data_IF_951321676684
#
_entry.id   IF_951321676684
#
_cell.length_a   1.000
_cell.length_b   1.000
_cell.length_c   1.000
_cell.angle_alpha   90.00
_cell.angle_beta   90.00
_cell.angle_gamma   90.00
#
_symmetry.space_group_name_H-M   'P 1'
#
loop_
_entity.id
_entity.type
_entity.pdbx_description
1 polymer ?
#
# COMPACT_ATOMS: atom_id res chain seq x y z
N UNK A 1 -19.25 -48.35 3.28
CA UNK A 1 -19.57 -49.53 2.28
C UNK A 1 -19.44 -48.34 1.01
N UNK A 2 -18.29 -49.09 0.15
CA UNK A 2 -17.37 -48.40 -0.70
C UNK A 2 -18.11 -48.67 -2.28
N UNK A 3 -18.16 -47.04 -2.44
CA UNK A 3 -18.18 -48.10 -4.10
C UNK A 3 -16.37 -47.30 -5.03
N UNK A 4 -15.83 -48.49 -5.21
CA UNK A 4 -15.66 -48.39 -6.53
C UNK A 4 -15.70 -49.12 -7.91
N UNK A 5 -15.83 -47.83 -8.62
CA UNK A 5 -15.85 -47.81 -10.23
C UNK A 5 -13.92 -48.07 -10.72
N UNK A 6 -13.71 -49.06 -10.71
CA UNK A 6 -12.93 -49.64 -12.17
C UNK A 6 -12.29 -48.77 -13.24
N UNK A 7 -11.06 -48.93 -12.52
CA UNK A 7 -9.97 -48.59 -14.20
C UNK A 7 -10.69 -48.66 -15.78
N UNK A 8 -9.83 -47.53 -16.28
CA UNK A 8 -9.68 -47.33 -17.75
C UNK A 8 -7.93 -46.95 -17.52
N UNK A 9 -7.28 -47.74 -18.24
CA UNK A 9 -5.81 -47.82 -18.71
C UNK A 9 -4.91 -46.56 -19.13
N UNK A 10 -3.71 -46.57 -19.04
CA UNK A 10 -2.58 -46.21 -19.54
C UNK A 10 -2.92 -45.20 -21.54
N UNK A 11 -2.70 -43.92 -21.25
CA UNK A 11 -2.10 -43.51 -22.03
C UNK A 11 -0.61 -42.75 -21.32
N UNK A 12 0.43 -43.69 -21.73
CA UNK A 12 1.65 -43.35 -21.44
C UNK A 12 2.30 -42.60 -22.77
N UNK A 13 2.18 -40.95 -22.08
CA UNK A 13 3.71 -40.06 -22.96
C UNK A 13 4.15 -39.81 -22.20
N UNK A 14 5.28 -40.98 -22.19
CA UNK A 14 6.62 -40.63 -21.60
C UNK A 14 7.46 -39.47 -22.78
N UNK A 15 6.95 -38.29 -22.52
CA UNK A 15 8.31 -36.87 -22.33
C UNK A 15 9.01 -36.95 -21.49
N UNK A 16 9.96 -37.84 -21.65
CA UNK A 16 12.03 -38.00 -21.18
C UNK A 16 12.14 -35.98 -21.21
N UNK A 17 11.63 -35.10 -20.24
CA UNK A 17 12.40 -33.75 -20.41
C UNK A 17 12.88 -33.89 -18.82
N UNK A 18 13.97 -33.90 -18.30
CA UNK A 18 14.71 -33.02 -17.21
C UNK A 18 14.24 -32.44 -16.07
N UNK A 19 13.69 -33.33 -15.46
CA UNK A 19 13.66 -32.69 -13.84
C UNK A 19 14.28 -31.61 -13.52
N UNK A 20 14.27 -30.01 -13.55
CA UNK A 20 15.32 -29.31 -13.09
C UNK A 20 14.12 -28.22 -12.13
N UNK A 21 13.39 -28.07 -11.00
CA UNK A 21 13.33 -27.62 -10.30
C UNK A 21 12.80 -26.34 -11.17
N UNK A 22 11.44 -26.44 -11.25
CA UNK A 22 9.97 -25.37 -11.20
C UNK A 22 9.68 -24.92 -9.87
N UNK A 23 10.87 -23.56 -8.73
CA UNK A 23 9.88 -23.75 -7.78
C UNK A 23 8.51 -23.77 -7.93
N UNK A 24 7.88 -24.38 -7.43
CA UNK A 24 6.43 -23.71 -6.88
C UNK A 24 6.60 -22.62 -5.53
N UNK A 25 6.75 -21.51 -6.33
CA UNK A 25 6.50 -20.70 -5.48
C UNK A 25 4.82 -20.42 -5.07
N UNK A 26 4.27 -21.55 -3.86
CA UNK A 26 2.93 -20.85 -3.61
C UNK A 26 3.43 -20.04 -2.76
N UNK A 27 3.19 -19.02 -2.94
CA UNK A 27 3.14 -17.56 -2.32
C UNK A 27 2.40 -17.77 -1.48
N UNK A 28 2.82 -18.28 0.04
CA UNK A 28 2.15 -18.19 1.17
C UNK A 28 1.99 -16.82 0.97
N UNK A 29 0.42 -16.22 0.91
CA UNK A 29 0.41 -14.79 1.20
C UNK A 29 0.87 -14.58 2.90
N UNK A 30 1.64 -14.60 3.09
CA UNK A 30 2.23 -14.21 3.75
C UNK A 30 2.06 -12.10 4.07
N UNK A 31 0.41 -12.03 4.23
CA UNK A 31 0.20 -10.87 4.19
C UNK A 31 1.23 -9.72 3.96
N UNK A 32 1.21 -9.59 2.64
CA UNK A 32 1.86 -8.12 1.58
C UNK A 32 1.44 -6.75 2.72
N UNK A 33 2.15 -6.46 2.68
CA UNK A 33 2.27 -5.19 3.37
C UNK A 33 1.81 -4.42 3.11
N UNK A 34 0.82 -3.19 2.79
CA UNK A 34 0.12 -2.41 1.55
C UNK A 34 1.22 -1.52 2.16
N UNK A 35 2.09 -0.89 1.28
CA UNK A 35 2.44 0.46 1.28
C UNK A 35 2.46 1.60 0.38
N UNK A 36 1.70 2.71 0.90
CA UNK A 36 0.62 4.16 -0.01
C UNK A 36 1.29 5.07 1.05
N UNK A 37 1.70 6.26 -0.08
CA UNK A 37 1.87 7.75 0.40
C UNK A 37 0.90 8.50 -0.24
N UNK A 38 1.00 9.49 0.97
CA UNK A 38 -0.30 10.18 0.47
C UNK A 38 0.35 11.96 1.08
N UNK A 39 -0.19 12.60 -0.26
CA UNK A 39 -0.27 13.98 -0.17
C UNK A 39 -0.68 15.10 0.21
N UNK A 40 -0.89 16.10 0.87
CA UNK A 40 -1.35 17.34 0.89
C UNK A 40 -1.01 18.86 1.21
N UNK A 41 -2.12 19.91 0.70
CA UNK A 41 -1.27 21.28 0.52
C UNK A 41 -2.28 21.96 1.56
N UNK A 42 -1.96 23.00 1.93
CA UNK A 42 -3.15 24.16 2.30
C UNK A 42 -2.40 25.03 2.20
N UNK A 43 -3.42 26.49 2.19
CA UNK A 43 -3.52 27.58 2.15
C UNK A 43 -4.15 27.90 3.61
N UNK A 44 -3.14 29.25 4.12
CA UNK A 44 -3.31 29.82 5.86
C UNK A 44 -2.72 30.94 6.20
N UNK A 45 -3.31 31.34 6.88
CA UNK A 45 -2.78 32.50 7.80
C UNK A 45 -1.40 32.58 8.47
N UNK A 46 -0.77 31.41 8.78
CA UNK A 46 0.18 30.94 9.96
C UNK A 46 1.04 29.71 8.99
N UNK A 47 1.92 30.08 9.25
CA UNK A 47 2.92 28.61 9.05
C UNK A 47 2.37 27.02 9.75
N UNK A 48 2.36 27.24 10.78
CA UNK A 48 1.99 26.25 11.97
C UNK A 48 0.54 25.58 11.08
N UNK A 49 -0.80 26.64 11.04
CA UNK A 49 -1.61 26.09 10.60
C UNK A 49 -1.50 25.74 9.20
N UNK A 50 -1.16 26.25 8.35
CA UNK A 50 -0.63 25.64 7.12
C UNK A 50 -0.09 24.21 6.92
N UNK A 51 0.96 24.22 7.82
CA UNK A 51 1.63 22.76 8.07
C UNK A 51 0.76 21.58 8.79
N UNK A 52 -0.39 22.33 9.12
CA UNK A 52 -1.41 21.21 10.56
C UNK A 52 -2.21 20.48 9.22
N UNK A 53 -2.48 21.62 8.45
CA UNK A 53 -4.08 21.82 7.53
C UNK A 53 -3.23 20.34 6.30
N UNK A 54 -2.17 21.12 5.80
CA UNK A 54 -1.75 20.41 4.60
C UNK A 54 -1.64 18.66 5.14
N UNK A 55 -1.17 18.32 6.71
CA UNK A 55 -1.24 17.07 7.35
C UNK A 55 -2.53 16.64 7.25
N UNK A 56 -3.67 17.22 7.84
CA UNK A 56 -4.99 16.58 7.52
C UNK A 56 -5.26 16.43 6.41
N UNK A 57 -5.12 17.07 5.54
CA UNK A 57 -5.30 16.91 4.25
C UNK A 57 -4.60 15.54 3.38
N UNK A 58 -3.43 15.39 3.75
CA UNK A 58 -2.65 14.07 3.74
C UNK A 58 -3.36 12.88 4.23
N UNK A 59 -3.55 13.05 5.58
CA UNK A 59 -4.37 11.86 6.47
C UNK A 59 -5.97 11.49 6.02
N UNK A 60 -6.77 13.00 5.63
CA UNK A 60 -8.02 12.47 4.79
C UNK A 60 -7.56 11.76 3.56
N UNK A 61 -7.00 12.27 3.20
CA UNK A 61 -6.47 11.11 1.72
C UNK A 61 -6.36 9.46 2.21
N UNK A 62 -5.46 9.62 3.74
CA UNK A 62 -5.24 7.83 3.74
C UNK A 62 -6.61 7.25 4.19
N UNK A 63 -7.25 8.15 4.94
CA UNK A 63 -8.51 7.87 5.60
C UNK A 63 -9.49 7.00 4.15
N UNK A 64 -9.69 7.83 2.96
CA UNK A 64 -10.63 7.34 2.04
C UNK A 64 -10.08 6.01 1.46
N UNK A 65 -8.76 5.80 1.68
CA UNK A 65 -7.93 4.60 1.57
C UNK A 65 -8.29 3.11 2.32
N UNK A 66 -8.47 3.73 3.47
CA UNK A 66 -8.93 2.71 4.46
C UNK A 66 -7.94 2.61 5.33
N UNK A 67 -6.60 3.23 5.73
CA UNK A 67 -5.80 3.74 6.93
C UNK A 67 -6.18 4.07 7.84
N UNK A 68 -5.67 3.67 9.02
CA UNK A 68 -5.69 4.40 10.23
C UNK A 68 -5.00 5.27 10.64
N UNK A 69 -5.01 6.46 11.75
CA UNK A 69 -4.09 6.94 12.02
C UNK A 69 -2.49 6.76 12.75
N UNK A 70 -2.72 5.50 13.30
CA UNK A 70 -1.69 5.24 13.76
C UNK A 70 -1.29 4.33 12.98
N UNK A 71 -1.33 3.80 11.70
CA UNK A 71 -0.74 3.51 10.62
C UNK A 71 0.36 4.13 9.72
N UNK A 72 -0.21 5.29 9.71
CA UNK A 72 0.70 7.01 8.93
C UNK A 72 1.34 7.51 9.96
N UNK A 73 2.75 7.19 8.66
CA UNK A 73 4.08 8.43 9.61
C UNK A 73 4.23 9.42 8.94
N UNK A 74 4.18 11.12 9.29
CA UNK A 74 4.75 11.83 8.88
C UNK A 74 6.12 11.54 8.21
N UNK A 75 5.91 12.46 6.74
CA UNK A 75 7.47 12.26 5.95
C UNK A 75 8.37 13.76 5.84
N UNK A 76 7.29 14.78 5.88
CA UNK A 76 7.42 16.08 5.99
C UNK A 76 6.00 16.72 6.13
N UNK A 77 6.38 18.31 6.53
CA UNK A 77 5.22 19.36 6.51
C UNK A 77 6.19 20.47 6.34
N UNK A 78 5.94 20.62 5.19
CA UNK A 78 6.96 21.89 5.24
C UNK A 78 5.81 23.37 4.58
N UNK A 79 6.13 24.57 5.11
CA UNK A 79 5.57 25.96 4.66
C UNK A 79 6.68 26.57 4.19
N UNK A 80 5.85 27.69 2.72
CA UNK A 80 6.98 28.69 2.27
C UNK A 80 5.79 30.03 2.61
N UNK A 81 6.13 31.17 2.63
CA UNK A 81 5.69 32.19 2.49
C UNK A 81 5.34 33.10 0.99
N UNK A 82 3.96 32.97 1.19
CA UNK A 82 3.37 33.21 -0.58
C UNK A 82 3.29 35.07 -0.29
N UNK A 83 2.64 35.75 0.33
CA UNK A 83 2.87 37.15 0.89
C UNK A 83 2.68 37.29 2.31
N UNK A 84 3.04 38.66 2.73
CA UNK A 84 3.04 39.20 4.63
C UNK A 84 1.33 38.32 4.98
N UNK A 85 1.44 37.71 5.79
CA UNK A 85 -0.07 37.00 6.69
C UNK A 85 -0.46 35.85 5.33
N UNK A 86 -0.07 35.46 5.06
CA UNK A 86 -0.15 34.32 3.73
C UNK A 86 0.60 33.33 3.28
N UNK A 87 0.48 31.78 3.85
CA UNK A 87 1.13 30.68 3.82
C UNK A 87 0.69 29.58 2.97
N UNK A 88 1.63 28.59 2.00
CA UNK A 88 1.14 27.51 1.54
C UNK A 88 2.31 26.90 2.35
N UNK A 89 1.58 25.65 2.21
CA UNK A 89 2.35 24.16 2.69
C UNK A 89 1.74 23.33 2.09
N UNK A 90 2.79 22.00 2.27
CA UNK A 90 2.56 20.99 1.91
C UNK A 90 3.20 19.91 3.04
N UNK A 91 2.44 18.53 3.31
CA UNK A 91 2.82 17.57 3.72
C UNK A 91 3.03 16.40 3.17
N UNK A 92 3.46 15.17 3.43
CA UNK A 92 3.66 13.91 3.21
C UNK A 92 3.48 12.97 4.10
N UNK A 93 2.54 11.82 4.08
CA UNK A 93 2.43 10.89 5.35
C UNK A 93 3.00 9.16 4.17
N UNK A 94 3.33 8.35 5.31
CA UNK A 94 3.22 6.88 4.51
C UNK A 94 3.04 6.08 5.37
N UNK A 95 1.63 5.41 4.90
CA UNK A 95 0.77 4.71 5.10
C UNK A 95 1.25 3.19 5.13
N UNK A 96 1.11 2.26 6.09
CA UNK A 96 1.18 1.08 6.46
C UNK A 96 0.28 -0.15 6.92
N UNK A 97 -0.46 -0.72 6.05
CA UNK A 97 -1.47 -1.78 7.00
C UNK A 97 -1.24 -3.42 6.58
#
# INVERSE_FOLDING_TARGET
MTSMFVRSSAAALAFAGLALFAPTVAHADAGAKETLSFTGSAYENSPKEAKREAENSARRGALIHGFLHEQCVLLYAESYRLAPGYYAANAAIRCTR
#
